data_IF_816981775678
#
_entry.id   IF_816981775678
#
_cell.length_a   1.000
_cell.length_b   1.000
_cell.length_c   1.000
_cell.angle_alpha   90.00
_cell.angle_beta   90.00
_cell.angle_gamma   90.00
#
_symmetry.space_group_name_H-M   'P 1'
#
loop_
_entity.id
_entity.type
_entity.pdbx_description
1 polymer ?
#
# COMPACT_ATOMS: atom_id res chain seq x y z
N UNK A 1 14.07 10.80 5.98
CA UNK A 1 14.73 9.90 6.05
C UNK A 1 13.19 8.54 5.43
N UNK A 2 13.71 8.00 4.25
CA UNK A 2 12.75 6.93 4.27
C UNK A 2 12.75 5.86 5.17
N UNK A 3 11.57 5.45 5.34
CA UNK A 3 11.02 4.48 5.82
C UNK A 3 10.21 3.56 5.21
N UNK A 4 10.41 2.04 5.03
CA UNK A 4 9.66 0.94 4.67
C UNK A 4 9.64 -0.32 5.58
N UNK A 5 8.07 -0.89 5.67
CA UNK A 5 8.04 -1.80 6.31
C UNK A 5 6.69 -2.87 5.97
N UNK A 6 6.77 -3.89 5.86
CA UNK A 6 6.17 -5.14 6.37
C UNK A 6 5.52 -5.31 6.82
N UNK A 7 4.22 -5.30 7.14
CA UNK A 7 3.45 -6.15 8.13
C UNK A 7 2.63 -7.17 7.63
N UNK A 8 3.26 -8.36 7.67
CA UNK A 8 2.65 -9.69 7.17
C UNK A 8 0.94 -10.43 8.51
N UNK A 9 -0.33 -10.69 8.07
CA UNK A 9 -0.51 -11.74 8.74
C UNK A 9 -1.93 -12.40 7.93
N UNK A 10 -1.34 -13.42 8.29
CA UNK A 10 -2.44 -14.50 7.35
C UNK A 10 -1.84 -14.35 5.58
N UNK A 11 -2.79 -14.77 5.29
CA UNK A 11 -2.31 -14.41 3.35
C UNK A 11 -2.51 -12.94 3.40
N UNK A 12 -2.54 -11.66 3.88
CA UNK A 12 -2.57 -10.53 3.80
C UNK A 12 -0.96 -9.76 3.88
N UNK A 13 -0.75 -9.05 3.26
CA UNK A 13 0.35 -8.36 3.11
C UNK A 13 0.30 -6.86 3.49
N UNK A 14 0.85 -5.85 4.29
CA UNK A 14 0.69 -4.25 4.56
C UNK A 14 2.20 -3.93 3.90
N UNK A 15 2.53 -3.15 2.81
CA UNK A 15 3.66 -2.60 2.50
C UNK A 15 2.81 -1.08 3.58
N UNK A 16 4.29 -0.52 4.54
CA UNK A 16 4.24 0.76 4.76
C UNK A 16 5.17 1.81 4.04
N UNK A 17 5.26 2.42 3.57
CA UNK A 17 6.42 3.61 3.28
C UNK A 17 6.13 5.02 3.64
N UNK A 18 7.22 5.35 4.75
CA UNK A 18 7.54 6.86 4.56
C UNK A 18 7.86 7.72 4.29
N UNK A 19 8.22 8.69 3.24
CA UNK A 19 9.50 9.28 3.09
C UNK A 19 8.92 10.64 2.95
N UNK A 20 10.11 11.69 2.99
CA UNK A 20 9.80 12.84 2.96
C UNK A 20 9.36 14.03 1.77
N UNK A 21 9.53 13.39 0.08
CA UNK A 21 9.10 13.96 -1.00
C UNK A 21 8.02 12.66 -1.64
N UNK A 22 7.35 13.65 -2.32
CA UNK A 22 7.17 12.70 -3.83
C UNK A 22 7.62 11.78 -4.17
N UNK A 23 8.89 12.57 -4.93
CA UNK A 23 10.58 11.47 -5.54
C UNK A 23 10.48 10.75 -4.81
N UNK A 24 10.96 10.76 -3.86
CA UNK A 24 10.94 9.63 -2.91
C UNK A 24 10.36 8.65 -2.72
N UNK A 25 8.85 8.89 -2.08
CA UNK A 25 7.93 8.06 -2.02
C UNK A 25 8.04 7.11 -3.19
N UNK A 26 8.08 7.80 -4.55
CA UNK A 26 7.68 6.81 -5.79
C UNK A 26 8.87 5.63 -5.71
N UNK A 27 9.94 6.67 -6.02
CA UNK A 27 11.35 5.53 -5.97
C UNK A 27 11.19 4.78 -4.79
N UNK A 28 11.24 5.00 -3.41
CA UNK A 28 11.35 3.64 -2.16
C UNK A 28 9.83 2.68 -2.38
N UNK A 29 8.39 3.15 -2.96
CA UNK A 29 7.45 2.56 -3.39
C UNK A 29 7.62 1.27 -4.42
N UNK A 30 8.02 2.07 -5.77
CA UNK A 30 8.52 0.95 -6.80
C UNK A 30 9.75 0.06 -6.20
N UNK A 31 10.80 0.20 -5.62
CA UNK A 31 11.77 -0.44 -5.09
C UNK A 31 11.71 -1.60 -4.53
N UNK A 32 10.54 -0.87 -2.98
CA UNK A 32 9.97 -2.22 -1.93
C UNK A 32 9.15 -3.02 -2.99
N UNK A 33 8.32 -2.66 -3.63
CA UNK A 33 7.31 -3.78 -4.35
C UNK A 33 8.49 -4.66 -5.48
N UNK A 34 8.64 -4.17 -5.89
CA UNK A 34 10.01 -4.96 -7.13
C UNK A 34 11.06 -6.06 -5.93
N UNK A 35 11.22 -5.02 -4.71
CA UNK A 35 12.19 -6.03 -3.92
C UNK A 35 11.00 -7.56 -3.22
N UNK A 36 9.80 -7.26 -2.81
CA UNK A 36 8.90 -7.83 -2.41
C UNK A 36 8.01 -8.73 -3.40
N UNK A 37 8.56 -8.47 -4.89
CA UNK A 37 7.81 -9.39 -5.70
C UNK A 37 8.56 -10.21 -6.48
N UNK A 38 10.07 -10.04 -5.90
CA UNK A 38 11.54 -11.08 -5.90
C UNK A 38 10.92 -12.45 -4.81
N UNK A 39 11.22 -11.36 -3.92
CA UNK A 39 11.39 -12.76 -2.31
C UNK A 39 9.55 -13.38 -3.11
N UNK A 40 8.65 -12.96 -3.46
CA UNK A 40 6.49 -14.23 -3.59
C UNK A 40 7.58 -14.90 -4.52
N UNK A 41 8.06 -14.42 -5.48
CA UNK A 41 8.75 -15.33 -6.68
C UNK A 41 9.34 -16.79 -6.34
N UNK A 42 10.43 -16.28 -5.07
CA UNK A 42 11.47 -17.30 -4.71
C UNK A 42 10.44 -18.23 -3.30
N UNK A 43 9.48 -17.36 -2.93
CA UNK A 43 8.53 -18.05 -2.40
C UNK A 43 7.62 -18.89 -2.75
N UNK A 44 7.37 -19.09 -3.94
CA UNK A 44 6.03 -19.63 -4.46
C UNK A 44 4.74 -18.92 -4.20
N UNK A 45 4.88 -17.42 -3.64
CA UNK A 45 3.80 -16.76 -3.25
C UNK A 45 2.97 -15.53 -4.64
N UNK A 46 1.89 -16.25 -5.31
CA UNK A 46 0.75 -15.96 -5.68
C UNK A 46 0.58 -14.56 -5.36
N UNK A 47 0.71 -13.34 -5.57
CA UNK A 47 -0.07 -12.23 -5.40
C UNK A 47 -0.83 -11.48 -6.29
N UNK A 48 -2.21 -11.40 -5.85
CA UNK A 48 -3.51 -11.00 -6.67
C UNK A 48 -2.89 -9.33 -6.70
N UNK A 49 -2.32 -8.85 -8.33
CA UNK A 49 -2.58 -7.52 -8.34
C UNK A 49 -3.78 -7.00 -8.69
N UNK A 50 -4.81 -7.24 -9.36
CA UNK A 50 -6.17 -7.02 -8.87
C UNK A 50 -6.90 -6.55 -7.78
N UNK A 51 -6.37 -7.34 -6.46
CA UNK A 51 -6.44 -7.03 -5.32
C UNK A 51 -5.91 -6.06 -4.72
N UNK A 52 -4.62 -5.68 -4.70
CA UNK A 52 -3.35 -4.90 -4.34
C UNK A 52 -4.19 -3.48 -4.82
N UNK A 53 -4.18 -2.82 -3.53
CA UNK A 53 -4.65 -0.95 -3.46
C UNK A 53 -3.65 -0.88 -2.35
N UNK A 54 -3.31 0.78 -2.58
CA UNK A 54 -3.34 1.43 -1.68
C UNK A 54 -3.27 2.68 -1.56
N UNK A 55 -3.41 3.30 -0.26
CA UNK A 55 -3.87 4.39 0.32
C UNK A 55 -2.72 5.29 0.69
N UNK A 56 -3.42 6.82 0.17
CA UNK A 56 -2.29 7.58 0.15
C UNK A 56 -2.78 8.95 1.32
N UNK A 57 -1.34 8.55 2.65
CA UNK A 57 -1.74 9.80 3.78
C UNK A 57 -0.88 11.17 3.36
N UNK A 58 -1.18 11.48 2.71
CA UNK A 58 -0.53 13.11 2.94
C UNK A 58 -1.62 13.89 1.85
N UNK A 59 -1.39 15.66 1.91
CA UNK A 59 -2.28 16.55 1.55
C UNK A 59 -1.59 17.06 -0.30
N UNK A 60 -0.94 16.15 -0.87
CA UNK A 60 -0.67 15.76 -1.98
C UNK A 60 -1.68 15.39 -2.41
N UNK A 61 -2.18 16.43 -3.96
CA UNK A 61 -3.50 16.49 -4.67
C UNK A 61 -2.90 15.37 -5.93
N UNK A 62 -1.54 15.41 -5.97
CA UNK A 62 -1.56 14.61 -7.63
C UNK A 62 -1.43 12.85 -6.81
N UNK A 63 -1.81 12.06 -6.88
CA UNK A 63 -1.26 10.58 -6.31
C UNK A 63 0.36 10.33 -7.51
N UNK A 64 0.54 9.44 -6.79
CA UNK A 64 1.85 8.86 -7.33
C UNK A 64 1.67 7.34 -8.33
N UNK A 65 2.04 7.64 -9.27
CA UNK A 65 1.58 6.68 -10.02
C UNK A 65 2.45 5.05 -9.65
N UNK A 66 1.87 4.48 -9.34
CA UNK A 66 2.52 2.42 -8.76
C UNK A 66 1.85 1.53 -8.90
N UNK A 67 3.28 0.83 -9.91
CA UNK A 67 3.14 -0.12 -10.54
C UNK A 67 3.67 -1.35 -10.30
N UNK A 68 2.87 -2.29 -10.44
CA UNK A 68 3.38 -3.79 -10.29
C UNK A 68 3.54 -4.96 -10.90
N UNK A 69 4.35 -5.27 -11.53
CA UNK A 69 5.19 -6.13 -12.80
C UNK A 69 3.98 -5.31 -13.89
N UNK A 70 4.12 -4.54 -14.10
CA UNK A 70 3.46 -3.07 -15.32
C UNK A 70 1.88 -3.19 -15.02
N UNK A 71 1.47 -3.91 -14.10
CA UNK A 71 -0.10 -3.67 -13.47
C UNK A 71 -0.38 -2.37 -12.89
N UNK A 72 -1.02 -1.61 -13.03
CA UNK A 72 -1.16 -0.35 -12.57
C UNK A 72 -2.23 -0.66 -11.11
N UNK A 73 -1.79 -0.04 -10.00
CA UNK A 73 -2.41 -0.28 -8.00
C UNK A 73 -3.16 0.78 -8.08
N UNK A 74 -4.50 0.48 -7.72
CA UNK A 74 -5.27 1.78 -7.50
C UNK A 74 -5.54 2.24 -6.02
N UNK A 75 -5.35 3.37 -6.33
CA UNK A 75 -5.55 4.25 -4.98
C UNK A 75 -7.10 4.32 -4.47
N UNK A 76 -7.24 3.70 -3.34
CA UNK A 76 -8.37 4.29 -2.76
C UNK A 76 -8.53 5.10 -1.75
N UNK A 77 -9.65 5.43 -1.15
CA UNK A 77 -10.08 6.25 0.17
C UNK A 77 -10.05 5.38 1.31
N UNK A 78 -10.40 4.11 1.28
CA UNK A 78 -10.56 3.53 2.91
C UNK A 78 -10.65 2.00 2.48
N UNK A 79 -9.77 1.17 2.95
CA UNK A 79 -9.99 -0.19 3.02
C UNK A 79 -10.01 -0.86 4.36
N UNK A 80 -10.43 -2.07 4.16
CA UNK A 80 -10.37 -2.92 6.02
C UNK A 80 -9.51 -3.89 5.77
N UNK A 81 -8.92 -3.73 6.76
CA UNK A 81 -7.71 -4.63 6.94
C UNK A 81 -7.77 -5.09 9.03
N UNK A 82 -7.74 -6.31 8.59
CA UNK A 82 -7.89 -7.58 10.34
C UNK A 82 -9.14 -6.68 10.89
N UNK A 83 -10.24 -6.06 10.43
CA UNK A 83 -11.69 -6.12 10.62
C UNK A 83 -11.59 -4.63 11.38
N UNK A 84 -10.77 -3.77 10.58
CA UNK A 84 -10.54 -2.51 10.51
C UNK A 84 -10.59 -1.74 9.61
N UNK A 85 -11.28 -0.58 9.50
CA UNK A 85 -11.80 0.08 8.31
C UNK A 85 -10.78 1.33 8.46
N UNK A 86 -9.52 1.58 7.42
CA UNK A 86 -8.80 2.87 7.58
C UNK A 86 -9.00 3.46 6.37
N UNK A 87 -9.07 4.89 6.77
CA UNK A 87 -9.59 5.56 6.06
C UNK A 87 -8.42 6.63 5.76
N UNK A 88 -8.21 7.61 4.38
CA UNK A 88 -7.30 8.32 4.58
C UNK A 88 -6.98 9.94 4.93
N UNK A 89 -8.17 9.90 5.90
CA UNK A 89 -7.86 10.96 6.76
C UNK A 89 -7.61 10.71 7.83
N UNK A 90 -7.76 9.21 8.52
CA UNK A 90 -7.73 8.81 10.20
C UNK A 90 -8.85 9.01 10.48
N UNK A 91 -10.25 9.05 10.06
CA UNK A 91 -11.08 10.03 11.16
C UNK A 91 -11.83 9.08 11.77
N UNK A 92 -11.79 7.58 11.39
CA UNK A 92 -12.46 6.27 11.90
C UNK A 92 -14.01 6.03 11.79
N UNK A 93 -14.47 7.73 10.72
CA UNK A 93 -16.13 7.92 10.48
C UNK A 93 -16.61 6.49 9.80
N UNK A 94 -16.06 6.07 9.19
CA UNK A 94 -16.12 5.13 8.14
C UNK A 94 -16.06 3.96 8.72
N UNK A 95 -15.45 3.30 9.91
CA UNK A 95 -15.17 2.13 10.79
C UNK A 95 -16.39 2.30 12.00
N UNK A 96 -16.91 3.73 12.24
CA UNK A 96 -18.34 3.50 13.15
C UNK A 96 -19.16 3.51 12.42
N UNK A 97 -19.26 4.20 10.98
CA UNK A 97 -20.76 4.05 10.29
C UNK A 97 -20.91 2.41 9.62
N UNK A 98 -19.80 1.52 9.44
CA UNK A 98 -20.00 0.75 9.30
C UNK A 98 -19.88 -0.36 9.96
N UNK A 99 -19.70 -0.24 10.96
CA UNK A 99 -20.37 -1.86 12.50
C UNK A 99 -21.40 -1.89 12.43
#
# INVERSE_FOLDING_TARGET
>A
MSTVCLLPFADDFVLVIKADTNKSLVEDTQSAITQFSSWCSENELAISTEKTNYILFSKIVRSPKITWNGYKINRVKSFKYLGIHVDDRLNWLEHINKQ
#
